data_IF_147903390782
#
_entry.id   IF_147903390782
#
_cell.length_a   1.000
_cell.length_b   1.000
_cell.length_c   1.000
_cell.angle_alpha   90.00
_cell.angle_beta   90.00
_cell.angle_gamma   90.00
#
_symmetry.space_group_name_H-M   'P 1'
#
loop_
_entity.id
_entity.type
_entity.pdbx_description
1 polymer ?
#
# COMPACT_ATOMS: atom_id res chain seq x y z
N UNK A 1 24.73 -1.45 -12.79
CA UNK A 1 24.15 -0.21 -12.51
C UNK A 1 25.26 0.53 -13.28
N UNK A 2 25.64 1.04 -14.39
CA UNK A 2 26.48 2.02 -14.81
C UNK A 2 26.61 3.13 -13.64
N UNK A 3 28.12 3.63 -13.21
CA UNK A 3 28.07 4.40 -12.32
C UNK A 3 28.76 5.64 -12.80
N UNK A 4 28.14 6.24 -14.15
CA UNK A 4 28.48 7.14 -14.42
C UNK A 4 27.75 8.92 -13.55
N UNK A 5 28.19 9.75 -13.48
CA UNK A 5 27.63 11.00 -12.51
C UNK A 5 26.72 11.60 -13.43
N UNK A 6 25.46 11.53 -13.11
CA UNK A 6 24.37 12.80 -14.25
C UNK A 6 25.41 13.89 -14.84
N UNK A 7 25.55 14.53 -14.00
CA UNK A 7 26.78 16.05 -13.93
C UNK A 7 27.73 15.31 -15.19
N UNK A 8 28.02 14.46 -15.62
CA UNK A 8 29.71 14.25 -16.60
C UNK A 8 28.59 14.46 -17.89
N UNK A 9 27.29 13.99 -17.78
CA UNK A 9 26.18 13.76 -19.24
C UNK A 9 26.04 15.22 -19.70
N UNK A 10 25.77 15.59 -18.72
CA UNK A 10 25.44 17.32 -18.33
C UNK A 10 26.26 18.24 -18.83
N UNK A 11 27.45 17.52 -18.71
CA UNK A 11 29.05 18.64 -18.92
C UNK A 11 28.88 18.45 -20.45
N UNK A 12 29.12 16.90 -20.81
CA UNK A 12 29.23 16.64 -22.29
C UNK A 12 28.45 17.20 -23.58
N UNK A 13 27.14 17.30 -22.92
CA UNK A 13 26.53 18.20 -23.77
C UNK A 13 26.76 19.69 -23.95
N UNK A 14 26.81 20.29 -22.97
CA UNK A 14 26.82 21.81 -22.97
C UNK A 14 28.29 22.03 -23.48
N UNK A 15 29.41 21.02 -23.32
CA UNK A 15 30.74 21.16 -24.24
C UNK A 15 30.38 21.10 -25.47
N UNK A 16 29.69 20.29 -26.19
CA UNK A 16 29.35 19.93 -27.14
C UNK A 16 28.35 20.98 -28.16
N UNK A 17 27.53 21.68 -27.23
CA UNK A 17 26.91 22.69 -27.79
C UNK A 17 27.51 24.26 -28.00
N UNK A 18 28.51 24.19 -26.69
CA UNK A 18 29.33 25.40 -27.08
C UNK A 18 30.59 25.48 -28.27
N UNK A 19 30.77 24.04 -28.43
CA UNK A 19 31.84 24.35 -29.88
C UNK A 19 31.09 24.29 -31.34
N UNK A 20 29.24 23.44 -30.72
CA UNK A 20 28.63 24.13 -32.46
C UNK A 20 28.42 25.38 -32.45
N UNK A 21 28.33 26.49 -31.31
CA UNK A 21 27.92 27.79 -31.39
C UNK A 21 29.49 28.54 -32.08
N UNK A 22 30.60 28.80 -32.05
CA UNK A 22 31.75 28.91 -32.08
C UNK A 22 32.12 28.89 -33.13
N UNK A 23 32.70 29.23 -34.42
CA UNK A 23 32.88 28.99 -35.60
C UNK A 23 34.26 29.03 -35.79
N UNK A 24 34.83 28.04 -36.02
CA UNK A 24 36.29 28.29 -36.08
C UNK A 24 36.54 29.47 -36.93
N UNK A 25 37.71 30.85 -36.53
CA UNK A 25 37.91 31.95 -37.57
C UNK A 25 39.08 31.46 -38.19
N UNK A 26 39.24 32.11 -39.14
CA UNK A 26 40.53 31.97 -40.34
C UNK A 26 41.61 31.73 -39.79
N UNK A 27 42.01 32.21 -38.59
CA UNK A 27 43.63 32.32 -38.22
C UNK A 27 43.58 30.67 -36.80
N UNK A 28 42.44 30.17 -37.20
CA UNK A 28 42.91 28.66 -36.49
C UNK A 28 43.63 27.53 -37.25
N UNK A 29 45.31 27.40 -36.72
CA UNK A 29 45.89 26.42 -37.64
C UNK A 29 44.93 25.15 -37.78
N UNK A 30 45.67 24.33 -39.10
CA UNK A 30 45.33 23.25 -39.29
C UNK A 30 45.69 22.19 -38.01
N UNK A 31 46.55 22.40 -37.79
CA UNK A 31 46.66 21.64 -36.23
C UNK A 31 45.99 21.60 -35.12
N UNK A 32 44.90 22.70 -34.97
CA UNK A 32 44.11 22.61 -33.73
C UNK A 32 42.84 22.46 -34.35
N UNK A 33 42.50 22.63 -35.64
CA UNK A 33 41.15 21.85 -36.35
C UNK A 33 41.26 20.66 -36.34
N UNK A 34 42.51 20.03 -36.55
CA UNK A 34 41.85 18.64 -36.41
C UNK A 34 42.57 17.59 -35.04
N UNK A 35 42.56 18.18 -33.99
CA UNK A 35 42.72 17.96 -32.40
C UNK A 35 41.14 18.22 -32.03
N UNK A 36 40.20 19.33 -32.42
CA UNK A 36 39.32 19.63 -32.03
C UNK A 36 38.17 18.40 -32.88
N UNK A 37 38.27 18.06 -34.05
CA UNK A 37 37.79 17.56 -34.38
C UNK A 37 37.90 15.88 -33.97
N UNK A 38 38.60 15.56 -33.76
CA UNK A 38 39.42 14.39 -33.66
C UNK A 38 38.35 14.27 -31.77
N UNK A 39 39.09 15.51 -31.09
CA UNK A 39 37.70 15.39 -29.55
C UNK A 39 36.43 15.43 -29.68
N UNK A 40 36.20 15.92 -30.64
CA UNK A 40 34.53 15.99 -30.99
C UNK A 40 33.92 14.63 -31.42
N UNK A 41 34.63 13.95 -31.89
CA UNK A 41 34.10 12.71 -32.55
C UNK A 41 34.35 11.31 -31.41
N UNK A 42 34.94 12.12 -30.56
CA UNK A 42 35.21 11.31 -29.49
C UNK A 42 34.34 11.32 -28.03
N UNK A 43 33.85 12.70 -28.34
CA UNK A 43 32.68 13.08 -27.18
C UNK A 43 31.49 12.60 -28.04
N UNK A 44 31.03 12.44 -29.36
CA UNK A 44 29.86 12.66 -29.93
C UNK A 44 29.55 10.85 -29.42
N UNK A 45 30.66 10.27 -29.95
CA UNK A 45 30.39 9.01 -30.23
C UNK A 45 30.72 7.78 -28.32
N UNK A 46 31.29 8.32 -27.37
CA UNK A 46 30.73 8.99 -26.07
C UNK A 46 29.66 9.15 -25.41
N UNK A 47 29.51 10.29 -25.75
CA UNK A 47 27.94 10.47 -25.44
C UNK A 47 26.82 10.13 -25.93
N UNK A 48 26.98 9.33 -27.62
CA UNK A 48 26.09 8.46 -27.94
C UNK A 48 26.03 7.26 -27.11
N UNK A 49 26.79 6.38 -27.19
CA UNK A 49 27.22 5.23 -26.07
C UNK A 49 26.08 5.32 -25.01
N UNK A 50 26.45 6.16 -24.27
CA UNK A 50 25.45 6.96 -22.79
C UNK A 50 24.47 6.75 -22.82
N UNK A 51 24.20 7.75 -23.96
CA UNK A 51 22.60 7.90 -24.15
C UNK A 51 21.71 6.19 -24.62
N UNK A 52 22.62 5.63 -25.15
CA UNK A 52 22.40 4.49 -25.72
C UNK A 52 21.71 3.47 -24.49
N UNK A 53 22.90 3.33 -23.60
CA UNK A 53 23.12 2.81 -22.24
C UNK A 53 21.74 3.24 -21.50
N UNK A 54 22.00 4.32 -21.38
CA UNK A 54 20.46 5.09 -20.30
C UNK A 54 18.82 4.71 -21.11
N UNK A 55 19.07 5.01 -22.02
CA UNK A 55 17.65 4.21 -22.99
C UNK A 55 16.96 2.88 -22.96
N UNK A 56 18.33 2.01 -22.72
CA UNK A 56 18.16 0.68 -22.31
C UNK A 56 18.23 0.52 -21.20
N UNK A 57 18.61 1.18 -20.13
CA UNK A 57 18.55 0.90 -18.73
C UNK A 57 16.94 1.59 -18.50
N UNK A 58 16.44 2.60 -18.93
CA UNK A 58 14.87 3.08 -18.85
C UNK A 58 13.89 1.54 -19.56
N UNK A 59 14.60 1.25 -20.67
CA UNK A 59 13.36 0.42 -21.25
C UNK A 59 13.82 -1.37 -20.42
N UNK A 60 14.64 -1.30 -19.64
CA UNK A 60 14.83 -2.31 -18.93
C UNK A 60 13.89 -2.32 -17.53
N UNK A 61 13.86 -0.72 -16.81
CA UNK A 61 13.11 -0.47 -16.31
C UNK A 61 11.59 -0.39 -16.13
N UNK A 62 10.95 0.19 -17.36
CA UNK A 62 10.04 0.14 -18.05
C UNK A 62 9.26 -1.42 -18.01
N UNK A 63 10.11 -2.41 -18.91
CA UNK A 63 9.98 -3.89 -18.60
C UNK A 63 9.74 -4.44 -17.51
N UNK A 64 10.40 -3.89 -16.20
CA UNK A 64 10.67 -4.31 -14.50
C UNK A 64 8.97 -3.87 -14.34
N UNK A 65 8.84 -2.99 -14.37
CA UNK A 65 7.51 -2.48 -13.86
C UNK A 65 6.36 -3.04 -14.68
N UNK A 66 6.25 -3.27 -15.81
CA UNK A 66 5.33 -3.99 -16.73
C UNK A 66 5.52 -5.33 -16.71
N UNK A 67 6.33 -6.07 -16.18
CA UNK A 67 6.74 -7.63 -16.01
C UNK A 67 5.62 -7.93 -14.74
N UNK A 68 4.58 -8.84 -15.03
CA UNK A 68 4.27 -9.69 -14.10
C UNK A 68 5.43 -10.23 -13.13
N UNK A 69 5.08 -9.97 -11.83
CA UNK A 69 6.42 -10.34 -10.61
C UNK A 69 5.71 -12.24 -11.03
N UNK A 70 6.48 -12.99 -11.34
CA UNK A 70 6.22 -14.62 -11.32
C UNK A 70 5.73 -14.86 -9.70
N UNK A 71 4.53 -15.16 -9.53
CA UNK A 71 4.50 -15.73 -8.35
C UNK A 71 5.02 -16.74 -7.34
N UNK A 72 5.18 -15.63 -6.48
CA UNK A 72 6.31 -16.47 -5.01
C UNK A 72 5.33 -17.55 -4.98
N UNK A 73 6.20 -19.06 -4.81
CA UNK A 73 5.60 -20.43 -4.89
C UNK A 73 6.38 -20.44 -3.61
N UNK A 74 5.21 -21.13 -2.99
CA UNK A 74 5.96 -21.56 -1.76
C UNK A 74 7.36 -23.02 -1.33
N UNK A 75 8.13 -22.53 -1.00
CA UNK A 75 9.76 -23.76 -1.12
C UNK A 75 9.26 -24.95 -0.69
N UNK A 76 8.43 -25.10 -0.09
CA UNK A 76 7.99 -26.36 0.89
C UNK A 76 6.34 -26.44 1.34
N UNK A 77 5.24 -27.38 1.32
CA UNK A 77 4.18 -27.49 1.60
C UNK A 77 4.77 -26.98 3.52
N UNK A 78 3.60 -25.59 4.06
CA UNK A 78 3.59 -25.55 5.29
C UNK A 78 3.36 -26.94 5.71
N UNK A 79 3.88 -26.92 7.17
CA UNK A 79 3.39 -28.11 8.46
C UNK A 79 1.81 -28.16 8.43
N UNK A 80 1.55 -29.65 8.74
CA UNK A 80 0.20 -29.60 8.99
C UNK A 80 -0.24 -29.91 10.28
N UNK A 81 -1.24 -28.62 10.53
CA UNK A 81 -1.89 -28.05 11.62
C UNK A 81 -2.40 -29.78 12.77
N UNK A 82 -2.03 -29.05 14.00
CA UNK A 82 -2.83 -30.22 14.80
C UNK A 82 -4.39 -30.51 14.76
N UNK A 83 -5.04 -31.56 15.04
CA UNK A 83 -6.35 -31.59 14.95
C UNK A 83 -7.04 -30.24 16.01
N UNK A 84 -6.35 -29.93 17.36
CA UNK A 84 -7.15 -28.96 18.08
C UNK A 84 -7.07 -27.36 17.65
N UNK A 85 -5.77 -27.43 16.54
CA UNK A 85 -5.43 -25.84 15.58
C UNK A 85 -6.76 -25.93 14.65
N UNK A 86 -6.81 -27.21 14.06
CA UNK A 86 -7.72 -27.09 13.16
C UNK A 86 -9.24 -26.68 13.61
N UNK A 87 -9.32 -27.61 14.70
CA UNK A 87 -10.49 -26.67 15.26
C UNK A 87 -10.75 -25.45 15.75
N UNK A 88 -10.00 -25.01 16.12
CA UNK A 88 -9.77 -23.28 16.72
C UNK A 88 -9.99 -22.53 15.73
N UNK A 89 -9.42 -22.98 14.07
CA UNK A 89 -9.43 -21.95 13.05
C UNK A 89 -10.71 -22.23 12.18
N UNK A 90 -11.69 -23.18 12.23
CA UNK A 90 -13.00 -23.74 12.00
C UNK A 90 -13.81 -22.41 13.01
N UNK A 91 -13.79 -23.13 14.45
CA UNK A 91 -14.60 -21.57 15.34
C UNK A 91 -14.40 -20.56 15.24
N UNK A 92 -13.08 -19.73 14.83
CA UNK A 92 -12.66 -18.50 14.31
C UNK A 92 -13.52 -18.09 12.98
N UNK A 93 -13.27 -18.96 12.17
CA UNK A 93 -14.32 -18.78 10.69
C UNK A 93 -15.67 -18.13 10.66
N UNK A 94 -15.78 -19.31 11.75
CA UNK A 94 -17.28 -19.71 12.08
C UNK A 94 -17.92 -18.17 13.04
N UNK A 95 -17.10 -17.88 13.84
CA UNK A 95 -17.61 -16.80 14.20
C UNK A 95 -17.20 -15.04 13.83
N UNK A 96 -16.21 -14.99 12.78
CA UNK A 96 -15.76 -14.01 11.82
C UNK A 96 -17.07 -14.38 11.05
N UNK A 97 -17.68 -15.18 10.65
CA UNK A 97 -18.86 -15.22 9.29
C UNK A 97 -20.13 -14.62 10.01
N UNK A 98 -20.29 -15.11 11.02
CA UNK A 98 -21.53 -14.83 12.20
C UNK A 98 -21.79 -13.29 11.87
N UNK A 99 -21.40 -12.38 11.78
CA UNK A 99 -21.09 -11.27 11.81
C UNK A 99 -20.85 -10.27 10.09
N UNK A 100 -20.99 -11.50 9.27
CA UNK A 100 -20.83 -11.35 7.94
C UNK A 100 -19.55 -10.61 7.66
N UNK A 101 -18.41 -10.69 7.95
CA UNK A 101 -17.20 -10.61 7.52
C UNK A 101 -16.82 -10.78 6.55
N UNK A 102 -17.14 -11.73 6.26
CA UNK A 102 -16.34 -13.15 4.85
C UNK A 102 -17.78 -12.67 3.35
N UNK A 103 -18.80 -11.58 3.73
CA UNK A 103 -19.41 -11.86 2.70
C UNK A 103 -18.66 -11.57 1.52
N UNK A 104 -19.56 -11.46 0.38
CA UNK A 104 -20.85 -12.58 0.07
C UNK A 104 -20.53 -14.35 0.21
N UNK A 105 -19.41 -14.54 0.35
CA UNK A 105 -19.12 -15.89 0.46
C UNK A 105 -18.63 -16.27 1.77
N UNK A 106 -18.68 -17.51 2.44
CA UNK A 106 -18.04 -18.01 3.36
C UNK A 106 -17.54 -18.59 3.24
N UNK A 107 -15.44 -18.47 3.32
CA UNK A 107 -14.79 -19.40 2.83
C UNK A 107 -15.26 -20.67 3.58
N UNK A 108 -14.25 -21.71 3.02
CA UNK A 108 -14.03 -23.09 4.06
C UNK A 108 -13.17 -22.69 4.71
N UNK A 109 -13.12 -23.27 5.88
CA UNK A 109 -11.95 -22.61 7.00
C UNK A 109 -10.75 -23.27 6.53
N UNK A 110 -10.70 -24.55 5.71
CA UNK A 110 -9.91 -25.18 5.68
C UNK A 110 -8.34 -24.44 4.68
N UNK A 111 -8.98 -23.34 4.02
CA UNK A 111 -8.14 -22.85 3.02
C UNK A 111 -7.18 -22.09 4.06
N UNK A 112 -7.57 -22.06 5.23
CA UNK A 112 -6.44 -21.30 6.02
C UNK A 112 -5.52 -21.82 6.86
N UNK A 113 -5.81 -23.39 6.92
CA UNK A 113 -4.49 -24.04 7.15
C UNK A 113 -2.88 -24.16 6.94
N UNK A 114 -2.75 -23.72 5.94
CA UNK A 114 -1.47 -23.57 5.46
C UNK A 114 -1.27 -22.23 5.96
N UNK A 115 -1.24 -20.99 5.42
CA UNK A 115 -1.25 -19.54 6.62
C UNK A 115 -0.90 -19.38 7.87
N UNK A 116 -1.95 -20.64 7.99
CA UNK A 116 -2.20 -19.88 10.09
C UNK A 116 -0.46 -21.39 10.38
N UNK A 117 -0.54 -22.89 9.51
CA UNK A 117 0.66 -23.21 10.00
C UNK A 117 2.05 -22.41 9.76
N UNK A 118 1.98 -21.57 8.89
CA UNK A 118 3.19 -21.14 8.52
C UNK A 118 3.61 -19.74 9.26
N UNK A 119 2.59 -19.51 9.89
CA UNK A 119 3.13 -18.13 10.84
C UNK A 119 3.14 -18.82 12.42
N UNK A 120 3.00 -19.87 12.42
CA UNK A 120 3.52 -20.72 13.89
C UNK A 120 2.87 -20.20 15.15
N UNK A 121 1.74 -18.79 14.76
CA UNK A 121 1.37 -18.28 15.68
C UNK A 121 -0.29 -18.82 16.35
N UNK A 122 -0.97 -19.05 17.82
CA UNK A 122 -1.70 -19.24 18.05
C UNK A 122 -3.11 -18.72 17.06
N UNK A 123 -3.72 -19.78 16.77
CA UNK A 123 -5.19 -19.08 16.02
C UNK A 123 -6.36 -18.23 17.05
N UNK A 124 -6.01 -17.17 16.22
CA UNK A 124 -6.93 -15.64 16.48
C UNK A 124 -7.10 -15.14 15.01
N UNK A 125 -8.05 -14.51 15.08
CA UNK A 125 -8.43 -13.80 13.90
C UNK A 125 -7.80 -12.91 13.26
N UNK A 126 -6.82 -12.56 13.86
CA UNK A 126 -5.47 -11.50 12.91
C UNK A 126 -4.83 -12.63 12.19
N UNK A 127 -4.50 -13.84 13.13
CA UNK A 127 -3.70 -14.73 11.86
C UNK A 127 -4.78 -15.38 10.55
N UNK A 128 -5.87 -15.58 11.07
CA UNK A 128 -6.90 -15.56 10.03
C UNK A 128 -7.49 -14.84 9.00
N UNK A 129 -7.11 -13.57 9.26
CA UNK A 129 -7.23 -12.47 8.38
C UNK A 129 -6.17 -12.18 7.83
N UNK A 130 -4.70 -12.37 8.31
CA UNK A 130 -3.61 -12.39 7.64
C UNK A 130 -3.66 -14.02 6.69
N UNK A 131 -3.55 -14.83 6.64
CA UNK A 131 -4.04 -15.75 6.14
C UNK A 131 -4.96 -15.90 4.76
N UNK A 132 -5.88 -14.85 5.16
CA UNK A 132 -6.97 -14.45 4.15
C UNK A 132 -6.33 -13.88 3.06
N UNK A 133 -5.19 -12.50 3.22
CA UNK A 133 -4.53 -11.91 2.80
C UNK A 133 -3.72 -12.35 2.05
N UNK A 134 -3.21 -13.35 2.12
CA UNK A 134 -2.05 -14.61 1.34
C UNK A 134 -2.71 -15.46 1.01
N UNK A 135 -3.73 -15.47 0.81
CA UNK A 135 -4.82 -16.98 0.09
C UNK A 135 -4.38 -17.10 -1.19
N UNK A 136 -3.99 -16.48 -1.85
CA UNK A 136 -3.41 -16.88 -3.32
C UNK A 136 -2.47 -17.52 -3.25
N UNK A 137 -1.23 -17.18 -2.38
CA UNK A 137 0.44 -17.34 -1.68
C UNK A 137 -0.04 -19.17 -1.59
N UNK A 138 -0.58 -19.34 -0.70
CA UNK A 138 -1.09 -20.63 -0.75
C UNK A 138 -1.88 -22.04 -1.39
N UNK A 139 -3.17 -20.93 -2.10
CA UNK A 139 -4.04 -21.37 -3.19
C UNK A 139 -4.01 -20.77 -4.10
N UNK A 140 -2.84 -21.01 -5.14
CA UNK A 140 -2.80 -20.07 -6.42
C UNK A 140 -3.90 -20.60 -7.18
N UNK A 141 -4.60 -19.32 -7.67
CA UNK A 141 -5.67 -19.23 -8.71
C UNK A 141 -6.87 -18.95 -7.63
N UNK A 142 -7.23 -18.73 -6.58
CA UNK A 142 -7.80 -18.31 -5.54
C UNK A 142 -8.00 -16.73 -5.27
N UNK A 143 -8.92 -16.43 -5.89
CA UNK A 143 -9.14 -15.13 -5.73
C UNK A 143 -9.78 -14.03 -3.76
N UNK A 144 -9.08 -14.42 -2.93
CA UNK A 144 -9.54 -13.61 -1.72
C UNK A 144 -10.50 -12.62 -1.24
N UNK A 145 -10.61 -11.95 -3.04
CA UNK A 145 -11.65 -10.58 -3.00
C UNK A 145 -13.21 -11.23 -2.91
N UNK A 146 -13.68 -12.01 -3.28
CA UNK A 146 -14.51 -12.76 -3.05
C UNK A 146 -15.34 -13.16 -1.47
N UNK A 147 -14.15 -13.23 -0.51
CA UNK A 147 -14.48 -13.09 0.62
C UNK A 147 -14.61 -11.72 1.51
N UNK A 148 -14.25 -10.81 0.29
CA UNK A 148 -14.32 -9.61 1.10
C UNK A 148 -14.84 -8.32 1.03
N UNK A 149 -16.41 -8.58 0.40
CA UNK A 149 -17.42 -7.52 0.30
C UNK A 149 -17.48 -6.85 1.59
N UNK A 150 -17.31 -7.05 3.25
CA UNK A 150 -18.03 -6.54 3.97
C UNK A 150 -16.02 -6.34 4.99
N UNK A 151 -15.16 -6.61 3.87
CA UNK A 151 -13.80 -5.97 5.12
C UNK A 151 -12.97 -5.38 4.19
N UNK A 152 -11.68 -4.77 4.62
CA UNK A 152 -10.65 -4.06 3.58
C UNK A 152 -9.38 -4.00 4.60
N UNK A 153 -8.14 -4.45 4.17
CA UNK A 153 -6.82 -4.90 4.46
C UNK A 153 -5.89 -3.43 4.45
N UNK A 154 -5.87 -2.69 5.14
CA UNK A 154 -5.40 -1.31 5.20
C UNK A 154 -3.56 -1.86 5.45
N UNK A 155 -2.48 -1.92 4.63
CA UNK A 155 -1.90 -2.48 4.56
C UNK A 155 -0.48 -1.24 4.92
N UNK A 156 -0.11 -0.99 6.53
CA UNK A 156 0.31 0.06 6.98
C UNK A 156 1.71 -0.05 6.61
N UNK A 157 2.62 -0.96 5.72
CA UNK A 157 3.97 -1.14 5.74
C UNK A 157 3.94 -1.01 4.15
N UNK A 158 2.46 -0.68 3.07
CA UNK A 158 2.89 -0.39 2.04
C UNK A 158 2.97 1.00 1.55
N UNK A 159 3.81 1.36 0.50
CA UNK A 159 3.99 3.40 0.67
C UNK A 159 2.65 3.72 0.66
N UNK A 160 2.31 4.49 0.83
CA UNK A 160 1.20 5.48 1.24
C UNK A 160 0.96 6.38 0.32
N UNK A 161 1.34 6.36 -0.96
CA UNK A 161 1.32 7.29 -2.06
C UNK A 161 -0.50 7.85 -2.51
N UNK A 162 -0.36 9.04 -2.79
CA UNK A 162 -1.60 9.39 -3.16
C UNK A 162 -3.27 8.47 -3.77
N UNK A 163 -2.43 7.81 -4.31
CA UNK A 163 -3.13 6.47 -4.75
C UNK A 163 -4.00 5.71 -4.45
N UNK A 164 -2.86 5.10 -3.71
CA UNK A 164 -3.13 4.37 -1.81
C UNK A 164 -4.28 4.93 -1.17
N UNK A 165 -3.87 5.94 -0.87
CA UNK A 165 -5.25 6.47 -0.10
C UNK A 165 -6.57 7.22 -0.74
N UNK A 166 -6.62 7.14 -1.59
CA UNK A 166 -7.50 7.20 -2.50
C UNK A 166 -8.52 5.70 -2.42
N UNK A 167 -7.15 4.77 -2.77
CA UNK A 167 -7.79 3.23 -2.81
C UNK A 167 -9.01 3.23 -1.14
N UNK A 168 -8.33 3.45 -0.11
CA UNK A 168 -8.42 3.03 1.08
C UNK A 168 -9.75 4.05 1.51
N UNK A 169 -10.13 4.81 1.13
CA UNK A 169 -11.07 6.02 0.48
C UNK A 169 -12.59 5.47 0.19
N UNK A 170 -11.63 4.69 -0.95
CA UNK A 170 -12.91 3.83 -1.73
C UNK A 170 -13.01 2.87 -0.70
N UNK A 171 -12.24 2.29 -0.25
CA UNK A 171 -12.64 0.79 0.42
C UNK A 171 -13.88 1.13 1.89
N UNK A 172 -13.25 2.26 2.29
CA UNK A 172 -14.16 2.73 3.72
C UNK A 172 -15.51 3.22 2.86
N UNK A 173 -15.65 3.70 2.30
CA UNK A 173 -16.95 3.86 1.20
C UNK A 173 -18.06 2.90 0.85
N UNK A 174 -17.21 1.77 0.08
CA UNK A 174 -17.59 0.87 0.02
C UNK A 174 -18.27 0.27 1.24
N UNK A 175 -17.49 -0.16 2.06
CA UNK A 175 -17.91 -0.59 3.56
C UNK A 175 -18.97 -0.08 3.92
N UNK A 176 -19.12 1.74 4.03
CA UNK A 176 -19.83 2.13 4.56
C UNK A 176 -21.61 1.79 4.09
N UNK A 177 -21.41 1.65 3.02
CA UNK A 177 -22.98 0.56 2.21
C UNK A 177 -23.83 1.37 2.12
N UNK A 178 -23.36 2.65 1.31
CA UNK A 178 -24.05 3.75 0.71
C UNK A 178 -24.40 4.75 1.97
N UNK A 179 -24.17 4.86 3.27
CA UNK A 179 -24.20 5.27 4.30
C UNK A 179 -23.25 6.58 4.18
N UNK A 180 -21.89 6.39 3.87
CA UNK A 180 -21.30 7.70 3.24
C UNK A 180 -21.12 7.61 1.45
N UNK A 181 -21.20 8.70 1.01
CA UNK A 181 -20.57 9.32 -0.25
C UNK A 181 -19.80 10.11 -0.78
N UNK A 182 -18.63 9.90 -1.03
CA UNK A 182 -17.48 10.33 -1.36
C UNK A 182 -16.77 10.90 -2.21
N UNK A 183 -17.30 11.75 -2.77
CA UNK A 183 -16.76 12.29 -3.90
C UNK A 183 -15.33 13.90 -3.68
N UNK A 184 -14.41 14.36 -4.91
CA UNK A 184 -13.92 15.51 -4.78
C UNK A 184 -12.60 15.32 -4.01
N UNK A 185 -12.08 14.00 -4.57
CA UNK A 185 -11.24 13.85 -3.44
C UNK A 185 -9.46 14.84 -3.78
N UNK A 186 -9.02 15.30 -2.79
CA UNK A 186 -7.70 16.14 -3.10
C UNK A 186 -6.78 15.50 -2.05
N UNK A 187 -5.82 14.95 -2.38
CA UNK A 187 -4.64 14.49 -1.60
C UNK A 187 -3.29 15.49 -1.79
N UNK A 188 -3.01 16.81 -0.96
CA UNK A 188 -2.24 17.88 -1.50
C UNK A 188 -0.81 16.99 -0.25
N UNK A 189 -0.07 15.83 -0.84
CA UNK A 189 1.30 15.27 0.02
C UNK A 189 2.02 15.53 -1.12
N UNK A 190 3.45 15.71 -0.10
CA UNK A 190 4.69 15.71 -1.00
C UNK A 190 4.74 14.55 -1.27
N UNK A 191 5.25 13.83 -2.66
CA UNK A 191 5.71 12.20 -3.16
C UNK A 191 6.62 12.70 -4.65
N UNK A 192 7.47 11.89 -3.99
CA UNK A 192 8.09 10.87 -3.23
C UNK A 192 8.12 11.52 -1.49
N UNK A 193 8.03 10.66 -0.45
CA UNK A 193 8.63 11.88 0.96
C UNK A 193 9.38 12.58 0.73
N UNK A 194 9.94 13.66 1.19
CA UNK A 194 10.99 14.28 1.55
C UNK A 194 11.75 13.74 2.81
N UNK A 195 12.79 14.06 2.89
CA UNK A 195 13.76 13.45 4.45
C UNK A 195 13.30 14.37 5.95
N UNK A 196 12.52 15.09 5.42
CA UNK A 196 11.36 15.44 6.85
C UNK A 196 9.55 15.64 6.52
N UNK A 197 9.36 15.58 7.87
CA UNK A 197 8.38 15.85 7.65
C UNK A 197 7.35 16.78 6.75
N UNK A 198 6.72 16.48 6.18
CA UNK A 198 5.62 17.12 5.38
C UNK A 198 4.23 17.35 5.91
N UNK A 199 3.51 18.23 6.31
CA UNK A 199 1.98 17.87 6.39
C UNK A 199 1.00 18.06 5.21
N UNK A 200 0.28 16.45 5.76
CA UNK A 200 -0.74 16.20 4.64
C UNK A 200 -1.88 17.25 4.60
N UNK A 201 -2.09 17.14 3.72
CA UNK A 201 -3.89 17.93 3.79
C UNK A 201 -4.71 17.22 2.41
N UNK A 202 -5.97 16.44 3.54
CA UNK A 202 -6.66 15.84 2.22
C UNK A 202 -8.10 16.82 2.20
N UNK A 203 -8.24 17.06 1.65
CA UNK A 203 -10.08 17.37 1.39
C UNK A 203 -10.56 16.66 0.45
N UNK A 204 -12.42 16.38 1.33
CA UNK A 204 -13.41 15.18 0.23
C UNK A 204 -14.38 16.08 0.15
N UNK A 205 -15.24 15.33 -0.33
CA UNK A 205 -16.84 15.66 0.18
C UNK A 205 -17.52 14.52 0.65
N UNK A 206 -17.98 14.86 2.23
CA UNK A 206 -18.86 13.23 2.44
C UNK A 206 -20.19 14.01 2.56
N UNK A 207 -21.16 13.01 1.87
CA UNK A 207 -22.79 13.34 1.81
C UNK A 207 -23.11 14.57 1.31
N UNK A 208 -22.55 15.19 0.41
CA UNK A 208 -22.70 16.69 0.15
C UNK A 208 -21.68 17.54 0.81
N UNK A 209 -21.16 17.02 2.25
CA UNK A 209 -20.55 18.82 3.14
C UNK A 209 -19.30 18.16 2.64
N UNK A 210 -18.14 19.45 2.79
CA UNK A 210 -17.09 19.52 2.57
C UNK A 210 -16.34 18.93 3.65
N UNK A 211 -15.24 18.05 4.01
CA UNK A 211 -14.01 17.59 4.76
C UNK A 211 -13.20 18.01 4.79
N UNK A 212 -12.17 18.54 5.46
CA UNK A 212 -10.72 18.50 5.71
C UNK A 212 -10.36 17.72 6.41
N UNK A 213 -9.03 17.04 6.23
CA UNK A 213 -8.06 16.86 7.26
C UNK A 213 -7.21 17.03 6.84
N UNK A 214 -6.76 17.24 8.04
CA UNK A 214 -5.30 17.92 8.75
C UNK A 214 -4.21 17.48 9.05
N UNK A 215 -2.92 16.17 8.51
CA UNK A 215 -2.53 15.89 9.48
C UNK A 215 -0.95 16.41 9.64
N UNK A 216 -0.02 16.71 10.84
CA UNK A 216 1.02 17.54 10.70
C UNK A 216 2.44 16.21 10.83
N UNK A 217 1.49 15.45 10.29
CA UNK A 217 2.86 13.99 9.99
C UNK A 217 2.89 13.72 8.81
N UNK A 218 4.00 12.65 8.14
CA UNK A 218 4.34 11.82 7.69
C UNK A 218 3.45 11.59 6.71
N UNK A 219 3.38 11.55 5.62
CA UNK A 219 2.26 10.78 4.02
C UNK A 219 1.81 9.23 4.54
N UNK A 220 3.36 8.79 5.14
CA UNK A 220 3.03 6.81 5.63
C UNK A 220 2.25 6.62 6.91
N UNK A 221 1.94 7.68 7.42
CA UNK A 221 1.03 7.67 8.33
C UNK A 221 -0.49 8.38 8.29
N UNK A 222 -0.81 8.54 6.82
CA UNK A 222 -2.13 9.52 6.91
C UNK A 222 -3.45 8.60 6.95
N UNK A 223 -3.65 6.98 6.62
CA UNK A 223 -4.45 6.43 6.54
C UNK A 223 -5.48 6.47 8.09
N UNK A 224 -4.08 6.07 9.28
CA UNK A 224 -5.21 6.29 10.23
C UNK A 224 -6.21 7.84 10.51
N UNK A 225 -5.52 8.47 10.34
CA UNK A 225 -6.46 9.92 10.29
C UNK A 225 -8.11 10.12 9.70
N UNK A 226 -7.44 9.25 8.34
CA UNK A 226 -8.58 9.20 6.90
C UNK A 226 -9.51 8.63 7.72
N UNK A 227 -9.51 7.23 8.09
CA UNK A 227 -10.26 5.85 9.20
C UNK A 227 -11.04 6.82 9.87
N UNK A 228 -10.16 7.42 11.06
CA UNK A 228 -10.93 7.83 11.66
C UNK A 228 -11.81 9.42 11.29
N UNK A 229 -11.33 9.75 10.77
CA UNK A 229 -12.33 10.83 10.21
C UNK A 229 -13.78 10.36 9.48
N UNK A 230 -13.06 9.56 8.84
CA UNK A 230 -14.76 9.02 7.57
C UNK A 230 -15.22 8.15 9.04
N UNK A 231 -14.49 7.64 10.00
CA UNK A 231 -15.58 6.66 11.11
C UNK A 231 -16.59 7.69 11.96
N UNK A 232 -15.89 8.86 12.10
CA UNK A 232 -16.68 9.81 13.07
C UNK A 232 -18.12 10.83 11.92
N UNK A 233 -17.98 10.77 10.24
CA UNK A 233 -19.02 10.69 9.76
C UNK A 233 -19.85 9.68 9.90
N UNK A 234 -19.92 8.51 9.66
CA UNK A 234 -20.44 7.27 10.04
C UNK A 234 -21.22 6.84 10.89
N UNK A 235 -20.71 7.59 12.17
CA UNK A 235 -21.42 7.68 13.41
C UNK A 235 -22.23 8.61 13.48
N UNK A 236 -22.21 9.66 12.81
CA UNK A 236 -22.81 10.85 12.97
C UNK A 236 -24.08 10.37 11.88
N UNK A 237 -23.59 9.94 11.02
CA UNK A 237 -25.20 9.62 9.72
C UNK A 237 -26.09 8.30 10.40
N UNK A 238 -25.76 7.96 11.18
CA UNK A 238 -26.65 6.80 12.13
C UNK A 238 -26.88 5.80 11.28
N UNK A 239 -25.89 5.25 10.53
CA UNK A 239 -26.44 4.35 9.49
C UNK A 239 -26.95 2.86 10.59
N UNK A 240 -26.91 2.82 11.52
CA UNK A 240 -26.87 1.46 12.00
C UNK A 240 -25.81 0.84 12.15
N UNK A 241 -24.45 0.76 11.37
CA UNK A 241 -23.30 0.83 11.55
C UNK A 241 -22.28 1.54 11.95
N UNK A 242 -20.87 1.06 12.10
CA UNK A 242 -19.80 1.95 12.84
C UNK A 242 -18.24 0.79 12.25
N UNK A 243 -17.61 1.67 11.77
CA UNK A 243 -15.78 1.37 11.65
C UNK A 243 -15.82 0.44 12.68
N UNK A 244 -15.11 -0.98 12.61
CA UNK A 244 -14.54 -1.37 13.66
C UNK A 244 -12.87 -1.99 12.47
N UNK A 245 -12.05 -1.91 13.52
CA UNK A 245 -10.98 -2.55 12.98
C UNK A 245 -10.17 -3.76 13.94
N UNK A 246 -9.02 -4.19 13.31
CA UNK A 246 -8.37 -5.61 13.90
C UNK A 246 -7.37 -5.19 13.24
N UNK A 247 -5.95 -4.82 14.29
CA UNK A 247 -4.88 -4.39 14.12
C UNK A 247 -3.95 -6.00 13.91
N UNK A 248 -3.04 -5.86 12.73
CA UNK A 248 -2.31 -6.97 12.40
C UNK A 248 -0.46 -6.53 12.53
N UNK A 249 -0.13 -7.19 12.71
CA UNK A 249 1.75 -6.75 12.05
C UNK A 249 1.81 -5.59 10.76
N UNK A 250 1.14 -6.31 9.85
CA UNK A 250 0.79 -6.02 8.23
C UNK A 250 -0.05 -4.09 8.62
N UNK A 251 -1.02 -4.13 9.21
CA UNK A 251 -1.37 -3.00 9.60
C UNK A 251 -3.05 -3.35 10.07
N UNK A 252 -3.90 -2.52 9.14
CA UNK A 252 -5.23 -3.10 10.01
C UNK A 252 -6.24 -3.16 8.99
N UNK A 253 -7.34 -4.75 9.56
CA UNK A 253 -8.30 -5.10 8.78
C UNK A 253 -9.55 -4.24 9.18
N UNK A 254 -10.33 -3.96 8.62
CA UNK A 254 -11.45 -2.67 8.20
C UNK A 254 -12.67 -3.43 8.32
N UNK A 255 -14.17 -3.38 9.21
CA UNK A 255 -15.58 -3.37 8.73
C UNK A 255 -16.17 -2.83 8.89
N UNK A 256 -17.65 -2.51 8.54
CA UNK A 256 -18.63 -1.95 9.08
C UNK A 256 -19.42 -2.74 9.68
N UNK A 257 -19.15 -2.51 11.15
CA UNK A 257 -20.47 -3.80 12.02
C UNK A 257 -21.27 -3.04 12.58
N UNK A 258 -22.74 -3.93 12.89
CA UNK A 258 -23.84 -3.23 13.58
C UNK A 258 -23.31 -2.65 15.24
N UNK A 259 -23.95 -2.28 15.73
CA UNK A 259 -23.47 -1.89 17.09
C UNK A 259 -23.31 -3.07 18.05
N UNK A 260 -22.90 -2.92 19.01
CA UNK A 260 -23.01 -4.58 20.01
C UNK A 260 -21.62 -5.84 19.30
N UNK A 261 -21.88 -5.36 17.77
CA UNK A 261 -20.98 -6.72 17.00
C UNK A 261 -19.65 -6.54 17.72
N UNK A 262 -18.88 -5.49 17.56
CA UNK A 262 -17.10 -5.73 18.00
C UNK A 262 -17.24 -6.28 19.38
N UNK A 263 -18.06 -6.13 20.51
CA UNK A 263 -17.92 -6.62 21.73
C UNK A 263 -18.71 -8.21 21.45
N UNK A 264 -19.73 -8.68 21.18
CA UNK A 264 -19.70 -9.65 20.49
C UNK A 264 -18.28 -10.73 20.30
N UNK A 265 -18.02 -10.29 19.13
CA UNK A 265 -16.65 -10.74 18.34
C UNK A 265 -15.66 -10.88 19.80
N UNK A 266 -15.31 -9.95 20.09
CA UNK A 266 -14.63 -10.08 21.23
C UNK A 266 -14.64 -10.92 22.04
N UNK A 267 -15.97 -11.42 23.21
CA UNK A 267 -16.43 -11.63 23.70
C UNK A 267 -16.65 -13.49 23.76
N UNK A 268 -16.78 -14.01 22.03
CA UNK A 268 -17.37 -15.38 21.24
C UNK A 268 -15.72 -16.14 21.33
N UNK A 269 -14.30 -15.07 20.68
CA UNK A 269 -13.24 -15.47 20.60
C UNK A 269 -12.41 -15.16 22.06
N UNK A 270 -13.41 -14.78 22.64
CA UNK A 270 -12.06 -14.39 24.37
C UNK A 270 -10.85 -13.87 23.79
N UNK A 271 -11.03 -12.62 23.96
CA UNK A 271 -10.27 -11.39 23.13
C UNK A 271 -10.42 -10.39 24.07
N UNK A 272 -9.20 -10.13 24.69
CA UNK A 272 -8.95 -9.53 25.99
C UNK A 272 -8.65 -7.55 25.61
N UNK A 273 -9.38 -6.65 25.99
CA UNK A 273 -8.74 -5.48 25.97
C UNK A 273 -7.59 -4.95 25.54
N UNK A 274 -6.59 -5.56 26.29
CA UNK A 274 -5.50 -5.10 26.76
C UNK A 274 -4.24 -6.39 25.70
N UNK A 275 -4.88 -7.18 25.06
CA UNK A 275 -4.76 -8.22 23.99
C UNK A 275 -4.22 -7.57 22.68
N UNK A 276 -2.80 -8.23 22.08
CA UNK A 276 -2.29 -7.55 20.79
C UNK A 276 -3.34 -7.84 19.55
N UNK A 277 -4.48 -8.85 19.84
CA UNK A 277 -5.75 -8.92 18.80
C UNK A 277 -7.13 -8.98 19.77
N UNK A 278 -7.74 -7.56 19.44
CA UNK A 278 -8.64 -7.00 19.67
C UNK A 278 -9.47 -6.16 18.66
N UNK A 279 -10.70 -6.47 18.47
CA UNK A 279 -11.23 -5.68 17.31
C UNK A 279 -11.83 -4.31 18.50
N UNK A 280 -11.94 -3.29 18.03
CA UNK A 280 -12.17 -1.65 18.64
C UNK A 280 -12.75 -1.34 17.72
N UNK A 281 -14.14 -0.06 18.02
CA UNK A 281 -14.14 0.70 16.98
C UNK A 281 -13.38 2.00 16.93
N UNK A 282 -13.26 2.40 15.28
CA UNK A 282 -12.41 3.06 14.75
C UNK A 282 -12.53 4.38 15.37
N UNK A 283 -14.04 4.77 15.65
CA UNK A 283 -13.93 6.00 16.39
C UNK A 283 -13.86 6.07 17.67
N UNK A 284 -13.79 5.59 18.81
CA UNK A 284 -13.42 5.50 20.14
C UNK A 284 -12.12 5.44 20.37
N UNK A 285 -11.24 5.22 19.27
CA UNK A 285 -9.38 5.40 19.15
C UNK A 285 -9.26 6.39 18.74
N UNK A 286 -7.79 7.16 19.14
CA UNK A 286 -7.59 8.33 18.53
C UNK A 286 -6.63 7.68 17.43
N UNK A 287 -6.63 8.26 16.42
CA UNK A 287 -5.78 8.30 15.52
C UNK A 287 -4.05 8.48 15.63
N UNK A 288 -3.64 7.45 15.39
CA UNK A 288 -1.74 6.87 15.82
C UNK A 288 -1.18 6.31 14.41
N UNK A 289 0.23 7.05 14.22
CA UNK A 289 0.71 6.45 12.79
C UNK A 289 1.05 4.64 12.52
N UNK A 290 0.68 4.82 11.35
CA UNK A 290 0.53 3.26 10.95
C UNK A 290 1.83 2.61 11.46
N UNK A 291 2.04 1.78 12.41
CA UNK A 291 2.74 1.18 12.59
C UNK A 291 3.12 1.45 14.12
N UNK A 292 2.90 2.37 14.93
CA UNK A 292 2.94 2.35 16.65
C UNK A 292 1.42 1.34 17.04
N UNK A 293 2.07 1.01 18.01
CA UNK A 293 0.72 0.37 18.72
C UNK A 293 0.11 1.61 19.37
N UNK A 294 -1.50 1.38 19.90
CA UNK A 294 -1.85 2.33 20.95
C UNK A 294 -1.45 1.28 22.56
#
# INVERSE_FOLDING_TARGET
MSRFPIWFTVAIGVAALFFLAVPFGPGTSTGARAFFSILMGGLITGGAAVILSFLRDLAGLARRCAAPQPPIVPRAPPPDLSPARKAAVRKTVAVLAAHDLFAPETPDPALFFPGVADMDESVKPDTVLAALGELDHYHPGTDPARFMANLAMLDAKTEQDPDYLRGQIADLERLADGALRISDVVIDAVWPPAERIMPVRISLTVNGAPLTIAYDGDVKYASSHIQHALALHLDAAKAGRRFAWLWTDQGAWIAALPDGAVEALNAALKLKPQGRCVWEWVSDAKPFAAGDTP
#
